data_IF_229481335647
#
_entry.id   IF_229481335647
#
_cell.length_a   1.000
_cell.length_b   1.000
_cell.length_c   1.000
_cell.angle_alpha   90.00
_cell.angle_beta   90.00
_cell.angle_gamma   90.00
#
_symmetry.space_group_name_H-M   'P 1'
#
loop_
_entity.id
_entity.type
_entity.pdbx_description
1 polymer ?
#
# COMPACT_ATOMS: atom_id res chain seq x y z
N UNK A 1 12.65 -10.65 -43.85
CA UNK A 1 12.39 -9.62 -43.35
C UNK A 1 12.72 -8.34 -44.32
N UNK A 2 11.17 -8.09 -44.87
CA UNK A 2 11.77 -7.44 -46.13
C UNK A 2 10.89 -6.00 -45.87
N UNK A 3 10.15 -6.17 -44.58
CA UNK A 3 8.79 -4.98 -44.61
C UNK A 3 9.90 -3.99 -43.58
N UNK A 4 10.44 -4.72 -42.22
CA UNK A 4 11.54 -3.59 -41.41
C UNK A 4 12.47 -2.64 -41.91
N UNK A 5 13.24 -2.84 -43.34
CA UNK A 5 13.84 -2.31 -44.31
C UNK A 5 13.33 -1.39 -44.86
N UNK A 6 12.10 -1.32 -45.58
CA UNK A 6 11.10 0.06 -45.82
C UNK A 6 11.06 0.93 -44.63
N UNK A 7 10.64 0.30 -43.36
CA UNK A 7 9.83 1.21 -42.18
C UNK A 7 11.24 1.96 -42.02
N UNK A 8 12.64 1.51 -41.65
CA UNK A 8 13.54 2.11 -41.46
C UNK A 8 13.88 3.72 -42.14
N UNK A 9 13.91 3.35 -43.61
CA UNK A 9 13.97 4.35 -44.74
C UNK A 9 12.37 5.50 -44.61
N UNK A 10 11.70 5.57 -43.74
CA UNK A 10 10.69 6.38 -43.49
C UNK A 10 11.12 7.48 -42.29
N UNK A 11 9.95 8.64 -42.92
CA UNK A 11 10.26 9.85 -42.11
C UNK A 11 9.55 9.89 -41.46
N UNK A 12 9.36 9.87 -39.84
CA UNK A 12 7.86 10.11 -39.23
C UNK A 12 8.29 11.42 -38.53
N UNK A 13 6.92 12.00 -38.65
CA UNK A 13 6.60 13.38 -37.82
C UNK A 13 5.43 13.07 -37.11
N UNK A 14 5.60 13.53 -35.79
CA UNK A 14 4.82 13.56 -34.70
C UNK A 14 3.41 14.61 -34.86
N UNK A 15 2.32 13.67 -35.20
CA UNK A 15 1.00 14.72 -35.73
C UNK A 15 0.55 15.40 -34.86
N UNK A 16 0.47 14.49 -33.38
CA UNK A 16 -0.63 15.68 -32.25
C UNK A 16 0.06 14.70 -31.12
N UNK A 17 0.03 15.20 -29.74
CA UNK A 17 0.64 15.34 -28.55
C UNK A 17 -0.21 15.66 -27.75
N UNK A 18 -1.40 14.79 -27.21
CA UNK A 18 -2.15 14.92 -26.08
C UNK A 18 -1.35 14.83 -24.80
N UNK A 19 -1.33 15.20 -23.83
CA UNK A 19 -0.84 15.32 -22.37
C UNK A 19 -1.98 15.59 -21.54
N UNK A 20 -2.73 14.65 -21.23
CA UNK A 20 -3.62 14.43 -20.41
C UNK A 20 -3.03 14.35 -18.28
N UNK A 21 -3.78 14.73 -17.44
CA UNK A 21 -2.93 14.86 -16.04
C UNK A 21 -3.62 13.88 -15.94
N UNK A 22 -2.60 12.56 -15.17
CA UNK A 22 -3.44 11.85 -14.86
C UNK A 22 -2.68 11.57 -13.52
N UNK A 23 -4.04 11.44 -12.45
CA UNK A 23 -3.97 11.40 -10.91
C UNK A 23 -4.35 10.10 -10.21
N UNK A 24 -2.89 9.66 -9.40
CA UNK A 24 -3.19 8.46 -9.19
C UNK A 24 -3.52 8.48 -7.42
N UNK A 25 -4.52 7.56 -6.90
CA UNK A 25 -5.16 7.50 -5.90
C UNK A 25 -4.16 6.98 -4.53
N UNK A 26 -3.71 6.84 -3.49
CA UNK A 26 -2.77 6.27 -2.94
C UNK A 26 -3.47 4.64 -2.78
N UNK A 27 -2.87 3.64 -2.09
CA UNK A 27 -3.60 2.32 -2.20
C UNK A 27 -3.89 1.79 -1.28
N UNK A 28 -5.05 1.59 -0.88
CA UNK A 28 -5.85 0.89 0.32
C UNK A 28 -4.77 0.84 1.32
N UNK A 29 -4.62 0.19 2.59
CA UNK A 29 -3.84 -0.36 3.81
C UNK A 29 -3.65 -1.85 3.19
N UNK A 30 -2.72 -2.17 3.44
CA UNK A 30 -2.59 -3.89 3.41
C UNK A 30 -3.46 -4.75 4.39
N UNK A 31 -4.22 -5.63 3.64
CA UNK A 31 -4.43 -6.83 4.22
C UNK A 31 -4.10 -8.16 3.60
N UNK A 32 -3.45 -9.26 3.98
CA UNK A 32 -3.20 -10.39 4.35
C UNK A 32 -2.60 -10.56 2.35
N UNK A 33 -3.74 -10.86 1.43
CA UNK A 33 -3.62 -11.10 0.36
C UNK A 33 -2.31 -9.62 0.03
N UNK A 34 -3.16 -9.02 -0.08
CA UNK A 34 -1.85 -7.90 -0.77
C UNK A 34 -0.70 -7.49 0.20
N UNK A 35 0.07 -7.94 1.73
CA UNK A 35 0.73 -7.98 1.40
C UNK A 35 1.54 -9.07 1.01
N UNK A 36 1.08 -10.27 0.59
CA UNK A 36 2.00 -11.46 0.70
C UNK A 36 1.82 -11.10 -1.34
N UNK A 37 1.26 -10.40 -1.62
CA UNK A 37 1.46 -9.58 -3.24
C UNK A 37 2.33 -8.92 -3.16
N UNK A 38 2.47 -7.40 -2.33
CA UNK A 38 3.39 -7.02 -2.40
C UNK A 38 4.65 -7.42 -1.94
N UNK A 39 5.14 -8.13 -0.74
CA UNK A 39 6.10 -8.93 -0.46
C UNK A 39 6.73 -9.80 -1.76
N UNK A 40 6.29 -10.50 -2.61
CA UNK A 40 6.22 -11.06 -3.88
C UNK A 40 6.91 -10.74 -4.83
N UNK A 41 6.22 -9.27 -4.71
CA UNK A 41 6.64 -8.41 -6.18
C UNK A 41 7.80 -7.52 -5.67
N UNK A 42 7.62 -6.89 -4.45
CA UNK A 42 9.12 -5.81 -4.28
C UNK A 42 10.07 -6.40 -3.70
N UNK A 43 9.68 -7.72 -2.83
CA UNK A 43 10.89 -8.80 -1.64
C UNK A 43 11.03 -9.94 -2.27
N UNK A 44 10.51 -10.33 -3.31
CA UNK A 44 10.71 -11.75 -4.38
C UNK A 44 10.32 -12.82 -2.89
N UNK A 45 9.24 -12.26 -1.80
CA UNK A 45 9.30 -13.93 -1.02
C UNK A 45 7.85 -14.23 -1.39
N UNK A 46 7.93 -15.80 -1.03
CA UNK A 46 7.01 -16.45 -0.84
C UNK A 46 6.02 -15.97 0.26
N UNK A 47 5.09 -16.89 0.35
CA UNK A 47 3.82 -16.72 1.23
C UNK A 47 4.48 -17.31 3.09
N UNK A 48 4.93 -18.21 2.39
CA UNK A 48 5.39 -18.95 3.81
C UNK A 48 6.64 -18.10 4.55
N UNK A 49 7.45 -17.29 4.27
CA UNK A 49 8.54 -16.62 4.57
C UNK A 49 7.57 -15.12 4.58
N UNK A 50 6.94 -14.49 3.93
CA UNK A 50 6.25 -13.03 4.53
C UNK A 50 5.59 -13.58 5.79
N UNK A 51 4.57 -15.17 5.92
CA UNK A 51 4.02 -15.00 7.19
C UNK A 51 5.00 -15.39 8.32
N UNK A 52 5.98 -15.89 8.24
CA UNK A 52 6.88 -16.39 9.11
C UNK A 52 7.45 -14.79 9.65
N UNK A 53 7.77 -13.91 9.28
CA UNK A 53 8.20 -12.91 9.50
C UNK A 53 7.38 -11.77 10.07
N UNK A 54 6.30 -11.55 9.31
CA UNK A 54 4.98 -10.82 10.52
C UNK A 54 4.47 -11.53 11.40
N UNK A 55 4.84 -12.65 11.61
CA UNK A 55 4.47 -13.54 12.62
C UNK A 55 5.33 -12.74 14.13
N UNK A 56 6.91 -12.61 13.84
CA UNK A 56 7.63 -12.04 14.42
C UNK A 56 7.90 -11.04 14.76
N UNK A 57 7.64 -9.81 14.28
CA UNK A 57 7.05 -8.77 13.97
C UNK A 57 6.01 -8.19 15.12
N UNK A 58 4.81 -9.14 14.99
CA UNK A 58 3.27 -9.36 16.12
C UNK A 58 3.84 -9.45 16.90
N UNK A 59 4.82 -10.39 17.45
CA UNK A 59 4.95 -11.01 18.55
C UNK A 59 5.93 -9.55 19.27
N UNK A 60 6.56 -8.82 18.43
CA UNK A 60 7.08 -8.20 18.84
C UNK A 60 6.40 -6.95 19.29
N UNK A 61 5.39 -6.88 18.88
CA UNK A 61 4.74 -5.61 18.80
C UNK A 61 4.69 -4.82 17.65
N UNK A 62 5.76 -4.29 16.62
CA UNK A 62 6.08 -3.80 15.77
C UNK A 62 4.66 -3.50 14.69
N UNK A 63 3.91 -4.59 14.86
CA UNK A 63 2.49 -4.35 13.72
C UNK A 63 1.32 -5.21 14.63
N UNK A 64 0.50 -5.16 14.04
CA UNK A 64 -0.71 -5.88 14.59
C UNK A 64 -1.61 -7.04 13.85
N UNK A 65 -2.53 -7.43 14.13
CA UNK A 65 -2.37 -9.25 13.77
C UNK A 65 -2.83 -9.25 11.98
N UNK A 66 -1.81 -9.83 11.24
CA UNK A 66 -1.49 -10.15 9.95
C UNK A 66 -2.27 -10.67 9.48
N UNK A 67 -2.91 -11.77 9.93
CA UNK A 67 -4.07 -12.40 9.16
C UNK A 67 -5.28 -11.94 9.36
N UNK A 68 -5.71 -10.67 8.11
CA UNK A 68 -7.25 -10.06 8.07
C UNK A 68 -7.24 -9.92 6.59
N UNK A 69 -8.91 -10.06 6.20
CA UNK A 69 -9.46 -9.60 5.45
C UNK A 69 -10.31 -8.22 5.05
N UNK A 70 -10.11 -6.91 6.40
CA UNK A 70 -10.08 -6.21 6.57
C UNK A 70 -9.18 -5.04 6.43
N UNK A 71 -9.73 -3.57 5.84
CA UNK A 71 -8.96 -2.48 5.18
C UNK A 71 -9.65 -1.70 6.55
N UNK A 72 -10.16 -2.16 7.61
CA UNK A 72 -10.73 -0.91 8.57
C UNK A 72 -9.57 -0.35 9.88
N UNK A 73 -9.35 0.48 9.69
CA UNK A 73 -7.93 1.24 10.51
C UNK A 73 -8.98 1.73 11.61
N UNK A 74 -8.63 1.88 12.77
CA UNK A 74 -9.20 2.57 14.60
C UNK A 74 -8.96 4.06 13.87
N UNK A 75 -9.78 4.64 14.23
CA UNK A 75 -9.45 6.12 14.53
C UNK A 75 -8.38 6.54 14.76
N UNK A 76 -7.85 6.02 15.81
CA UNK A 76 -6.48 6.28 16.71
C UNK A 76 -5.07 6.56 15.77
N UNK A 77 -5.05 4.52 14.63
CA UNK A 77 -4.42 4.60 14.18
C UNK A 77 -4.10 5.60 13.00
N UNK A 78 -5.44 6.32 12.40
CA UNK A 78 -5.79 7.37 11.23
C UNK A 78 -4.70 8.39 11.97
N UNK A 79 -4.95 8.98 13.43
CA UNK A 79 -4.54 10.18 13.78
C UNK A 79 -2.91 10.08 13.94
N UNK A 80 -2.41 8.75 14.39
CA UNK A 80 -1.01 8.45 14.60
C UNK A 80 -0.20 9.14 13.11
N UNK A 81 -0.74 7.90 12.22
CA UNK A 81 0.25 8.11 10.73
C UNK A 81 0.06 9.77 10.38
N UNK A 82 -1.04 10.57 10.68
CA UNK A 82 -1.23 11.73 10.19
C UNK A 82 -0.29 12.68 11.10
N UNK A 83 -0.26 12.22 12.07
CA UNK A 83 0.71 12.79 12.95
C UNK A 83 2.21 12.64 12.16
N UNK A 84 2.71 11.45 12.13
CA UNK A 84 3.37 11.11 11.67
C UNK A 84 3.96 11.56 10.40
N UNK A 85 2.89 11.30 9.41
CA UNK A 85 2.94 12.34 8.23
C UNK A 85 3.37 13.71 8.51
N UNK A 86 2.74 14.41 9.47
CA UNK A 86 3.28 15.94 9.34
C UNK A 86 4.70 16.08 9.84
N UNK A 87 4.94 15.46 10.85
CA UNK A 87 6.69 15.35 11.11
C UNK A 87 7.74 14.60 9.57
N UNK A 88 7.10 14.66 9.22
CA UNK A 88 8.30 13.74 8.04
C UNK A 88 8.26 14.58 6.91
N UNK A 89 6.59 14.46 6.53
CA UNK A 89 6.60 15.24 5.22
C UNK A 89 6.38 16.22 4.73
N UNK A 90 7.01 17.08 3.83
CA UNK A 90 6.28 18.53 3.51
C UNK A 90 5.22 18.73 3.05
N UNK A 91 4.83 19.85 3.37
CA UNK A 91 2.93 20.65 3.76
C UNK A 91 2.07 19.72 2.59
N UNK A 92 2.24 19.62 1.40
CA UNK A 92 2.17 19.39 -0.02
C UNK A 92 0.76 17.92 -0.05
N UNK A 93 1.71 16.95 0.76
CA UNK A 93 0.74 15.80 1.40
C UNK A 93 -0.42 15.61 1.92
N UNK A 94 -0.52 16.67 3.07
CA UNK A 94 -1.57 16.77 4.11
C UNK A 94 -3.45 17.00 3.44
N UNK A 95 -3.15 17.79 2.05
CA UNK A 95 -4.46 18.36 1.78
C UNK A 95 -5.06 17.10 1.22
N UNK A 96 -4.89 15.50 0.95
CA UNK A 96 -5.60 14.22 0.77
C UNK A 96 -5.85 13.46 1.95
N UNK A 97 -7.43 13.85 2.80
CA UNK A 97 -7.61 12.88 3.85
C UNK A 97 -7.99 11.92 3.25
N UNK A 98 -7.41 10.63 4.25
CA UNK A 98 -7.67 9.09 4.13
C UNK A 98 -9.14 9.01 3.89
N UNK A 99 -9.72 8.41 2.59
CA UNK A 99 -11.30 8.22 2.18
C UNK A 99 -11.08 6.95 2.93
N UNK A 100 -11.93 6.62 3.75
CA UNK A 100 -12.48 5.55 4.51
C UNK A 100 -13.03 4.41 3.18
N UNK A 101 -12.04 3.52 2.43
CA UNK A 101 -12.43 2.49 1.67
C UNK A 101 -13.06 1.48 2.02
N UNK A 102 -14.52 1.97 2.15
CA UNK A 102 -15.20 0.41 2.42
C UNK A 102 -15.02 -0.12 1.13
N UNK A 103 -14.51 -1.35 1.49
CA UNK A 103 -14.22 -2.77 1.00
C UNK A 103 -15.93 -3.15 0.25
N UNK A 104 -16.71 -3.74 -0.81
CA UNK A 104 -17.22 -4.12 -1.06
C UNK A 104 -17.31 -5.99 -0.39
N UNK A 105 -18.26 -6.33 0.53
CA UNK A 105 -17.87 -7.61 0.88
C UNK A 105 -18.31 -8.89 0.38
N UNK A 106 -18.02 -9.43 -0.20
CA UNK A 106 -18.46 -10.99 -0.74
C UNK A 106 -18.48 -11.94 0.85
N UNK A 107 -19.88 -12.89 0.70
CA UNK A 107 -19.99 -13.19 2.30
C UNK A 107 -19.04 -14.33 2.74
N UNK A 108 -18.38 -14.32 3.23
CA UNK A 108 -17.66 -15.06 4.40
C UNK A 108 -17.70 -14.62 5.97
N UNK A 109 -17.92 -15.65 6.66
CA UNK A 109 -18.48 -15.27 7.78
C UNK A 109 -17.04 -15.34 8.92
N UNK A 110 -17.04 -14.63 9.80
CA UNK A 110 -15.82 -14.52 11.43
C UNK A 110 -14.89 -13.99 11.51
N UNK A 111 -14.98 -12.53 11.80
CA UNK A 111 -14.33 -12.33 13.03
C UNK A 111 -13.10 -11.51 13.14
N UNK A 112 -12.76 -10.55 13.63
CA UNK A 112 -11.73 -9.42 14.52
C UNK A 112 -11.28 -8.53 13.68
N UNK A 113 -11.18 -7.75 14.42
CA UNK A 113 -10.69 -6.00 13.37
C UNK A 113 -9.47 -5.85 13.55
N UNK A 114 -8.77 -4.92 12.66
CA UNK A 114 -7.45 -4.61 12.39
C UNK A 114 -6.54 -3.33 13.29
N UNK A 115 -5.84 -3.59 13.71
CA UNK A 115 -4.73 -3.55 13.44
C UNK A 115 -3.51 -1.79 13.68
N UNK A 116 -2.95 -1.40 14.69
CA UNK A 116 -2.15 0.07 14.08
C UNK A 116 -0.38 -0.27 14.77
N UNK A 117 0.42 0.14 14.38
CA UNK A 117 1.57 -0.16 14.99
C UNK A 117 1.84 0.64 16.36
N UNK A 118 2.13 -0.21 17.93
CA UNK A 118 2.18 0.60 18.85
C UNK A 118 3.47 1.08 19.22
N UNK A 119 3.91 2.08 18.58
CA UNK A 119 5.74 1.98 18.61
C UNK A 119 5.94 3.79 18.74
N UNK A 120 5.02 4.67 20.04
CA UNK A 120 6.52 5.63 20.38
C UNK A 120 5.63 5.92 22.24
N UNK A 121 5.36 5.34 22.77
CA UNK A 121 5.70 5.39 24.31
C UNK A 121 7.20 4.30 25.01
N UNK A 122 8.04 4.51 25.16
CA UNK A 122 8.59 3.83 25.83
C UNK A 122 10.08 4.26 26.14
N UNK A 123 9.66 5.95 27.32
CA UNK A 123 11.16 5.93 28.26
C UNK A 123 11.29 4.89 29.30
N UNK A 124 12.52 4.62 28.86
CA UNK A 124 13.07 3.85 29.91
C UNK A 124 14.57 4.68 30.49
N UNK A 125 14.01 4.01 32.26
CA UNK A 125 15.05 5.23 32.87
C UNK A 125 16.44 5.05 33.05
#
# INVERSE_FOLDING_TARGET
>A
MAAVALLEKARYQVLDREDKPTSSKPGAPFITPTLQQAASTRLGYGVKKTMMMAQRLYEAGHITYMRTDSTNLSQDAVNMVRVTLAITSAKNICRRAPTSTTAKRTRRKRTKRFVLPMLLCWPNP
#
